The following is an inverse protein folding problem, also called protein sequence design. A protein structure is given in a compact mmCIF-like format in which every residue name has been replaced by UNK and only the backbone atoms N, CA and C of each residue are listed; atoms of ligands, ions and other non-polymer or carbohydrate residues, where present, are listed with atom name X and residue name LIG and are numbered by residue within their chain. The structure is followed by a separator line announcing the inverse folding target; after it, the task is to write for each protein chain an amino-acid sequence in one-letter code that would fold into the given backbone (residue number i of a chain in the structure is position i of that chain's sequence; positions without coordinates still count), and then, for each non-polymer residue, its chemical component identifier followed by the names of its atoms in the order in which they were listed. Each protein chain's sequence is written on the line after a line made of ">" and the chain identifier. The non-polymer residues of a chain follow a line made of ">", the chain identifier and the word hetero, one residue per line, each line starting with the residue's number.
data_IF_428175681640
#
_entry.id   IF_428175681640
#
_cell.length_a   1.000
_cell.length_b   1.000
_cell.length_c   1.000
_cell.angle_alpha   90.00
_cell.angle_beta   90.00
_cell.angle_gamma   90.00
#
_symmetry.space_group_name_H-M   'P 1'
#
loop_
_entity.id
_entity.type
_entity.pdbx_description
1 polymer ?
#
# COMPACT_ATOMS: atom_id res chain seq x y z
N UNK A 1 -15.24 -15.45 -30.27
CA UNK A 1 -14.05 -14.96 -30.18
C UNK A 1 -14.41 -15.13 -27.81
N UNK A 2 -14.08 -15.38 -27.73
CA UNK A 2 -13.90 -15.88 -26.20
C UNK A 2 -12.85 -14.40 -25.55
N UNK A 3 -13.72 -13.56 -25.00
CA UNK A 3 -12.97 -12.60 -24.07
C UNK A 3 -13.27 -13.43 -22.38
N UNK A 4 -11.61 -13.75 -22.39
CA UNK A 4 -10.71 -14.01 -21.50
C UNK A 4 -11.12 -13.17 -20.37
N UNK A 5 -11.85 -13.94 -19.31
CA UNK A 5 -11.86 -13.12 -18.17
C UNK A 5 -10.95 -12.57 -17.20
N UNK A 6 -10.78 -11.30 -16.62
CA UNK A 6 -9.79 -10.76 -16.19
C UNK A 6 -9.49 -11.69 -15.50
N UNK A 7 -8.06 -12.53 -15.02
CA UNK A 7 -7.47 -13.33 -14.01
C UNK A 7 -7.89 -12.45 -12.69
N UNK A 8 -8.90 -13.14 -12.15
CA UNK A 8 -9.52 -13.15 -10.54
C UNK A 8 -8.31 -13.01 -9.42
N UNK A 9 -8.20 -11.95 -8.95
CA UNK A 9 -7.22 -11.83 -7.59
C UNK A 9 -7.97 -13.17 -6.89
N UNK A 10 -6.95 -13.70 -6.07
CA UNK A 10 -7.15 -14.63 -5.33
C UNK A 10 -7.83 -14.27 -4.08
N UNK A 11 -8.83 -14.15 -4.53
CA UNK A 11 -10.20 -14.19 -2.72
C UNK A 11 -9.30 -14.71 -1.59
N UNK A 12 -8.48 -13.79 -0.75
CA UNK A 12 -8.28 -14.74 0.40
C UNK A 12 -6.88 -14.21 1.36
N UNK A 13 -6.55 -13.22 0.45
CA UNK A 13 -5.17 -12.98 0.77
C UNK A 13 -5.37 -11.57 1.43
N UNK A 14 -4.61 -10.95 2.47
CA UNK A 14 -4.48 -9.61 2.50
C UNK A 14 -3.71 -8.88 1.81
N UNK A 15 -4.21 -7.89 1.41
CA UNK A 15 -3.69 -6.69 0.73
C UNK A 15 -3.01 -5.30 1.11
N UNK A 16 -2.26 -4.46 0.67
CA UNK A 16 -2.13 -3.56 0.91
C UNK A 16 -2.08 -2.66 -0.28
N UNK A 17 -2.55 -1.57 -0.77
CA UNK A 17 -2.22 -0.85 -2.15
C UNK A 17 -2.29 0.81 -1.83
N UNK A 18 -0.89 1.14 -2.76
CA UNK A 18 -0.79 2.44 -2.64
C UNK A 18 -0.76 3.69 -3.88
N UNK A 19 -0.88 4.06 -4.31
CA UNK A 19 -0.65 5.40 -5.75
C UNK A 19 0.27 5.89 -5.19
N UNK A 20 1.25 6.70 -6.19
CA UNK A 20 1.87 7.34 -6.74
C UNK A 20 1.97 7.86 -7.66
N UNK A 21 1.76 9.02 -7.78
CA UNK A 21 2.82 9.95 -9.08
C UNK A 21 4.23 9.69 -9.31
N UNK A 22 4.38 9.84 -10.55
CA UNK A 22 6.03 9.62 -10.50
C UNK A 22 5.96 10.33 -12.18
N UNK A 23 6.13 11.58 -12.50
CA UNK A 23 7.05 12.34 -13.72
C UNK A 23 5.78 11.97 -14.92
N UNK A 24 4.37 12.53 -14.14
CA UNK A 24 3.04 12.66 -15.05
C UNK A 24 2.57 11.42 -15.24
N UNK A 25 3.48 10.05 -14.37
CA UNK A 25 2.57 8.86 -14.68
C UNK A 25 2.02 8.65 -13.19
N UNK A 26 1.05 7.80 -13.41
CA UNK A 26 0.12 6.99 -11.81
C UNK A 26 0.38 5.75 -11.66
N UNK A 27 0.97 5.34 -10.67
CA UNK A 27 1.44 4.09 -10.95
C UNK A 27 0.49 3.63 -9.08
N UNK A 28 -0.08 2.12 -9.46
CA UNK A 28 -1.15 1.52 -8.20
C UNK A 28 0.19 0.66 -8.16
N UNK A 29 0.41 0.54 -7.04
CA UNK A 29 1.62 -0.78 -5.87
C UNK A 29 1.24 -1.63 -5.43
N UNK A 30 0.81 -2.94 -5.31
CA UNK A 30 0.03 -3.88 -4.50
C UNK A 30 1.02 -4.38 -3.61
N UNK A 31 1.10 -5.08 -2.62
CA UNK A 31 1.60 -5.69 -1.62
C UNK A 31 0.74 -6.64 -1.23
N UNK A 32 1.38 -8.24 -0.89
CA UNK A 32 0.13 -9.32 -0.63
C UNK A 32 0.90 -9.90 0.28
N UNK A 33 0.27 -9.87 1.46
CA UNK A 33 0.71 -10.21 2.76
C UNK A 33 0.32 -11.42 3.43
N UNK A 34 1.37 -12.28 3.54
CA UNK A 34 0.72 -13.49 4.75
C UNK A 34 0.45 -13.47 5.83
N UNK A 35 -1.00 -13.61 5.97
CA UNK A 35 -1.71 -13.45 7.75
C UNK A 35 -1.03 -14.68 8.48
N UNK A 36 -0.47 -15.92 8.06
CA UNK A 36 -0.48 -16.71 9.26
C UNK A 36 1.08 -16.11 10.25
N UNK A 37 1.78 -15.55 9.68
CA UNK A 37 3.22 -15.05 10.33
C UNK A 37 3.49 -13.57 10.51
N UNK A 38 1.93 -13.08 10.29
CA UNK A 38 2.03 -11.55 11.07
C UNK A 38 2.47 -10.68 9.26
N UNK A 39 1.72 -10.58 8.54
CA UNK A 39 1.73 -9.58 7.27
C UNK A 39 3.04 -9.33 6.76
N UNK A 40 3.65 -10.55 6.81
CA UNK A 40 4.92 -10.64 5.86
C UNK A 40 4.35 -10.21 4.17
N UNK A 41 5.15 -9.69 3.55
CA UNK A 41 4.98 -8.91 2.05
C UNK A 41 5.81 -10.57 1.34
N UNK A 42 4.77 -11.11 0.51
CA UNK A 42 5.10 -12.33 0.41
C UNK A 42 5.01 -12.11 -1.49
N UNK A 43 4.47 -10.33 -2.01
CA UNK A 43 4.68 -10.66 -3.36
C UNK A 43 4.57 -8.92 -3.22
N UNK A 44 5.02 -8.18 -5.13
CA UNK A 44 4.42 -7.11 -5.51
C UNK A 44 4.18 -6.73 -6.68
N UNK A 45 3.09 -6.76 -6.87
CA UNK A 45 2.24 -6.43 -8.67
C UNK A 45 2.49 -4.44 -8.67
N UNK A 46 3.20 -4.04 -9.31
CA UNK A 46 3.02 -2.37 -10.21
C UNK A 46 2.32 -2.51 -11.35
N UNK A 47 1.48 -1.35 -11.59
CA UNK A 47 0.23 -1.50 -12.68
C UNK A 47 0.74 0.23 -12.67
N UNK A 48 0.94 0.70 -14.03
CA UNK A 48 0.69 1.93 -14.53
C UNK A 48 -0.37 2.28 -15.26
N UNK A 49 -1.12 3.51 -14.72
CA UNK A 49 -2.21 3.96 -15.79
C UNK A 49 -1.83 4.28 -17.21
N UNK A 50 -2.77 3.64 -17.97
CA UNK A 50 -2.68 4.48 -19.27
C UNK A 50 -3.91 4.96 -19.22
N UNK A 51 -3.03 6.49 -19.58
CA UNK A 51 -4.22 7.20 -19.49
C UNK A 51 -5.13 8.03 -20.98
N UNK A 52 -4.46 7.40 -21.93
CA UNK A 52 -5.65 7.36 -22.93
C UNK A 52 -6.51 6.56 -22.83
N UNK A 53 -6.39 5.21 -22.27
CA UNK A 53 -7.42 4.62 -22.46
C UNK A 53 -8.41 4.11 -20.79
N UNK A 54 -7.77 4.53 -20.12
CA UNK A 54 -8.04 4.53 -18.83
C UNK A 54 -7.95 2.90 -18.03
N UNK A 55 -6.42 2.50 -18.49
CA UNK A 55 -6.91 1.17 -18.21
C UNK A 55 -5.44 0.73 -17.29
N UNK A 56 -4.92 -0.43 -16.12
CA UNK A 56 -4.13 -0.37 -15.53
C UNK A 56 -3.60 -1.47 -16.34
N UNK A 57 -1.72 -0.99 -16.66
CA UNK A 57 -0.53 -2.42 -17.60
C UNK A 57 0.02 -2.35 -16.53
N UNK A 58 0.45 -3.91 -16.16
CA UNK A 58 1.23 -4.47 -14.96
C UNK A 58 2.67 -4.43 -15.70
N UNK A 59 3.62 -3.10 -15.04
CA UNK A 59 4.77 -3.08 -15.36
C UNK A 59 5.99 -3.60 -14.64
N UNK A 60 6.90 -4.07 -15.01
CA UNK A 60 8.20 -4.72 -14.20
C UNK A 60 9.03 -3.77 -13.69
N UNK A 61 9.56 -2.23 -13.87
CA UNK A 61 9.61 -1.32 -13.41
C UNK A 61 9.54 -0.11 -13.01
N UNK A 62 9.84 0.99 -12.54
CA UNK A 62 9.19 2.31 -12.60
C UNK A 62 10.32 3.82 -13.01
N UNK A 63 10.77 3.23 -14.09
CA UNK A 63 11.81 4.00 -15.09
C UNK A 63 12.82 4.61 -14.29
N UNK A 64 13.31 4.21 -13.30
CA UNK A 64 14.41 3.78 -12.45
C UNK A 64 13.93 5.16 -11.52
N UNK A 65 12.84 5.48 -10.92
CA UNK A 65 12.14 6.09 -9.78
C UNK A 65 12.60 5.42 -8.52
N UNK A 66 13.11 5.87 -7.52
CA UNK A 66 12.39 5.23 -6.27
C UNK A 66 11.07 5.55 -5.50
N UNK A 67 10.36 4.42 -4.88
CA UNK A 67 9.12 5.41 -4.54
C UNK A 67 9.16 4.90 -2.66
N UNK A 68 8.66 5.49 -1.98
CA UNK A 68 8.26 5.42 -0.60
C UNK A 68 7.09 5.36 -0.18
N UNK A 69 6.67 4.67 0.46
CA UNK A 69 5.62 4.09 0.78
C UNK A 69 4.92 3.97 2.26
N UNK A 70 3.45 4.15 2.41
CA UNK A 70 2.98 4.23 4.16
C UNK A 70 1.87 5.30 3.73
N UNK A 71 1.74 6.13 5.05
CA UNK A 71 0.65 6.90 5.19
C UNK A 71 0.70 7.78 3.71
N UNK A 72 2.09 8.73 3.81
CA UNK A 72 2.36 9.28 2.35
C UNK A 72 2.87 8.76 1.49
N UNK A 73 2.75 9.06 0.24
CA UNK A 73 3.19 8.21 -0.68
C UNK A 73 4.20 9.14 -1.62
N UNK A 74 5.50 8.95 -2.11
CA UNK A 74 6.12 9.62 -3.15
C UNK A 74 6.98 9.19 -3.66
N UNK A 75 6.94 9.44 -4.73
CA UNK A 75 8.50 8.89 -5.86
C UNK A 75 9.36 9.76 -6.27
N UNK A 76 11.04 9.61 -6.25
CA UNK A 76 11.69 10.22 -6.52
C UNK A 76 12.44 9.77 -7.09
N UNK A 77 13.36 10.74 -7.99
CA UNK A 77 14.27 10.24 -9.41
C UNK A 77 15.16 9.74 -8.86
N UNK A 78 16.02 8.38 -8.78
CA UNK A 78 16.57 7.77 -8.11
C UNK A 78 18.59 8.62 -8.14
N UNK A 79 18.10 9.49 -9.48
CA UNK A 79 19.93 10.03 -9.74
C UNK A 79 19.51 11.00 -8.50
N UNK A 80 18.61 11.59 -8.49
CA UNK A 80 18.68 13.49 -8.00
C UNK A 80 18.38 13.18 -6.72
N UNK A 81 17.93 11.75 -5.60
CA UNK A 81 18.31 11.61 -4.48
C UNK A 81 19.33 10.54 -3.78
N UNK A 82 20.18 10.43 -4.99
CA UNK A 82 21.43 8.99 -4.79
C UNK A 82 20.65 7.72 -3.94
N UNK A 83 19.41 7.58 -4.68
CA UNK A 83 18.94 5.84 -4.02
C UNK A 83 19.29 5.41 -5.47
N UNK A 84 18.94 4.18 -5.05
CA UNK A 84 18.95 2.58 -6.14
C UNK A 84 18.21 2.96 -6.66
N UNK A 85 17.88 2.81 -8.04
CA UNK A 85 16.87 3.07 -9.24
C UNK A 85 15.71 1.83 -8.90
N UNK A 86 14.83 1.82 -8.99
CA UNK A 86 14.21 0.59 -9.11
C UNK A 86 13.50 -0.23 -8.13
N UNK A 87 13.34 0.77 -7.21
CA UNK A 87 13.73 0.26 -5.74
C UNK A 87 12.08 0.59 -4.78
N UNK A 88 11.40 -0.14 -4.23
CA UNK A 88 10.06 0.23 -3.28
C UNK A 88 10.76 0.53 -2.24
N UNK A 89 10.18 1.13 -1.35
CA UNK A 89 10.47 1.11 -0.02
C UNK A 89 8.88 1.45 0.65
N UNK A 90 8.59 0.54 1.73
CA UNK A 90 6.88 -0.10 2.00
C UNK A 90 7.27 0.35 3.99
N UNK A 91 7.09 1.56 4.59
CA UNK A 91 6.91 1.31 5.83
C UNK A 91 5.65 0.78 6.20
N UNK A 92 5.88 -0.27 6.60
CA UNK A 92 3.83 -0.68 7.23
C UNK A 92 4.11 -0.99 8.84
N UNK A 93 3.43 -0.96 9.41
CA UNK A 93 2.73 -1.51 11.28
C UNK A 93 2.66 -2.80 11.23
N UNK A 94 3.36 -3.85 11.61
CA UNK A 94 2.71 -4.91 12.32
C UNK A 94 2.17 -5.29 13.60
N UNK A 95 2.47 -6.54 14.08
CA UNK A 95 2.10 -7.01 15.53
C UNK A 95 3.65 -6.95 16.35
N UNK A 96 4.73 -6.55 15.65
CA UNK A 96 5.90 -6.57 16.58
C UNK A 96 6.30 -5.09 16.53
N UNK A 97 6.03 -4.30 15.55
CA UNK A 97 6.30 -2.83 15.38
C UNK A 97 6.61 -2.34 14.22
N UNK A 98 6.93 -1.30 13.60
CA UNK A 98 7.27 -0.99 12.44
C UNK A 98 8.34 -1.51 11.53
N UNK A 99 7.68 -2.15 10.17
CA UNK A 99 8.55 -2.44 9.50
C UNK A 99 8.97 -1.85 8.47
N UNK A 100 10.60 -1.56 8.07
CA UNK A 100 10.72 -1.24 6.10
C UNK A 100 10.74 -2.38 5.60
N UNK A 101 10.10 -2.66 4.86
CA UNK A 101 9.77 -3.35 3.87
C UNK A 101 10.98 -2.46 2.63
N UNK A 102 12.09 -3.13 2.05
CA UNK A 102 12.59 -2.84 0.63
C UNK A 102 12.64 -3.64 -0.29
N UNK A 103 11.99 -3.61 -1.75
CA UNK A 103 11.75 -4.42 -2.94
C UNK A 103 12.41 -3.85 -4.01
N UNK A 104 13.29 -4.74 -4.54
CA UNK A 104 14.27 -4.63 -5.78
C UNK A 104 13.38 -4.95 -6.66
N UNK A 105 12.93 -4.25 -7.79
CA UNK A 105 12.24 -4.95 -9.10
C UNK A 105 13.23 -5.85 -9.75
N UNK A 106 14.38 -5.26 -9.94
CA UNK A 106 15.09 -6.18 -10.63
C UNK A 106 15.59 -7.48 -10.92
N UNK A 107 15.61 -7.96 -9.51
CA UNK A 107 15.30 -9.37 -9.20
C UNK A 107 14.22 -9.64 -7.99
N UNK A 108 13.27 -8.97 -8.01
CA UNK A 108 12.13 -9.26 -7.15
C UNK A 108 12.26 -9.42 -6.22
N UNK A 109 13.25 -9.18 -4.88
CA UNK A 109 14.24 -9.17 -3.55
C UNK A 109 13.34 -8.69 -2.73
N UNK A 110 12.47 -9.32 -2.20
CA UNK A 110 11.31 -8.03 -1.07
C UNK A 110 12.65 -8.27 0.64
N UNK A 111 13.02 -7.91 1.12
CA UNK A 111 13.46 -7.75 2.95
C UNK A 111 12.86 -6.81 3.65
N UNK A 112 12.79 -7.00 4.79
CA UNK A 112 12.58 -5.83 5.67
C UNK A 112 13.65 -6.13 6.73
N UNK A 113 13.38 -4.69 7.70
CA UNK A 113 14.30 -3.73 8.65
C UNK A 113 12.58 -3.58 9.98
N UNK A 114 12.83 -4.38 10.81
CA UNK A 114 12.20 -4.09 12.00
C UNK A 114 12.67 -2.71 12.57
N UNK A 115 12.15 -1.37 12.70
CA UNK A 115 12.58 -0.59 13.14
C UNK A 115 12.88 -0.01 14.99
N UNK A 116 13.17 0.46 15.51
CA UNK A 116 13.28 0.73 16.82
C UNK A 116 11.99 0.66 17.36
N UNK A 117 11.49 0.66 18.60
CA UNK A 117 10.05 0.77 19.08
C UNK A 117 10.22 2.51 19.18
N UNK A 118 9.69 3.35 18.53
CA UNK A 118 9.26 4.38 18.58
C UNK A 118 8.35 4.66 19.85
N UNK A 119 8.53 5.81 20.54
CA UNK A 119 7.38 6.35 21.56
C UNK A 119 6.68 7.24 20.46
N UNK A 120 5.67 6.77 19.81
CA UNK A 120 5.17 7.25 19.36
C UNK A 120 3.17 7.79 20.09
N UNK A 121 3.18 8.89 20.07
CA UNK A 121 1.46 8.90 20.88
C UNK A 121 0.54 8.74 19.59
N UNK A 122 0.21 7.48 20.21
CA UNK A 122 -1.12 6.71 19.76
C UNK A 122 -2.57 7.92 18.71
N UNK A 123 -2.51 8.77 19.03
CA UNK A 123 -3.06 10.12 18.23
C UNK A 123 -3.00 10.10 17.05
N UNK A 124 -2.03 10.13 16.69
CA UNK A 124 -1.07 10.50 14.74
C UNK A 124 -1.25 9.25 14.40
N UNK A 125 -1.27 7.99 14.99
CA UNK A 125 -1.61 6.55 14.32
C UNK A 125 -2.45 6.52 13.90
N UNK A 126 -4.26 6.97 13.86
CA UNK A 126 -5.14 6.68 13.61
C UNK A 126 -5.17 6.60 12.03
N UNK A 127 -4.41 7.27 11.19
CA UNK A 127 -4.57 7.27 9.96
C UNK A 127 -3.33 5.73 9.42
N UNK A 128 -2.40 5.37 10.22
CA UNK A 128 -1.67 4.05 9.63
C UNK A 128 -2.69 2.94 9.88
N UNK A 129 -3.44 2.81 11.10
CA UNK A 129 -4.22 1.86 11.93
C UNK A 129 -5.51 1.34 11.25
N UNK A 130 -5.42 2.02 10.54
CA UNK A 130 -7.33 2.00 9.45
C UNK A 130 -7.60 1.08 8.56
N UNK A 131 -5.78 0.31 8.21
CA UNK A 131 -6.09 -1.27 7.10
C UNK A 131 -6.30 -2.17 8.18
N UNK A 132 -6.52 -2.41 9.16
CA UNK A 132 -7.24 -3.00 10.07
C UNK A 132 -8.84 -3.10 10.25
N UNK A 133 -9.79 -2.61 10.62
CA UNK A 133 -10.86 -2.44 10.59
C UNK A 133 -12.04 -2.07 9.54
N UNK A 134 -11.54 -2.48 8.27
CA UNK A 134 -12.61 -3.34 7.02
C UNK A 134 -13.47 -4.26 7.26
N UNK A 135 -12.68 -4.97 8.32
CA UNK A 135 -13.30 -6.23 8.32
C UNK A 135 -13.80 -6.91 9.97
N UNK A 136 -14.89 -6.05 10.05
CA UNK A 136 -15.86 -5.91 11.59
C UNK A 136 -16.90 -4.93 11.35
N UNK A 137 -17.81 -5.67 10.54
CA UNK A 137 -19.11 -4.60 10.16
C UNK A 137 -20.07 -5.31 11.41
N UNK A 138 -20.12 -4.67 12.73
CA UNK A 138 -20.85 -5.01 13.20
C UNK A 138 -22.04 -3.75 13.20
N UNK A 139 -22.74 -4.04 12.64
CA UNK A 139 -24.57 -3.67 13.25
C UNK A 139 -24.48 -2.70 14.37
N UNK A 140 -24.96 -1.90 14.43
CA UNK A 140 -25.37 -1.62 15.97
C UNK A 140 -26.65 -0.37 15.38
N UNK A 141 -27.84 -1.20 15.63
CA UNK A 141 -29.23 -0.86 15.23
C UNK A 141 -30.03 -0.06 16.64
N UNK A 142 -30.16 0.96 16.21
CA UNK A 142 -31.41 1.92 17.05
C UNK A 142 -30.47 2.60 18.59
N UNK A 143 -30.60 4.02 18.62
CA UNK A 143 -32.33 4.68 18.64
C UNK A 143 -32.13 5.72 18.39
N UNK A 144 -33.42 6.15 18.09
CA UNK A 144 -33.98 7.95 17.41
C UNK A 144 -34.08 8.13 19.01
N UNK A 145 -34.01 9.20 19.33
CA UNK A 145 -34.37 10.36 19.74
C UNK A 145 -34.42 11.93 20.02
N UNK A 146 -34.50 13.12 19.13
CA UNK A 146 -34.76 14.10 19.38
C UNK A 146 -33.72 14.91 19.78
N UNK A 147 -33.94 16.41 19.03
CA UNK A 147 -34.10 17.63 19.19
C UNK A 147 -32.56 18.77 19.86
N UNK A 148 -32.37 19.27 18.75
CA UNK A 148 -32.18 20.47 18.95
C UNK A 148 -32.17 21.47 19.79
N UNK A 149 -31.70 22.18 20.78
CA UNK A 149 -32.38 24.25 20.34
C UNK A 149 -31.13 25.12 20.19
N UNK A 150 -31.34 25.65 19.55
CA UNK A 150 -30.79 26.61 18.89
C UNK A 150 -29.88 27.61 19.67
N UNK A 151 -28.61 28.25 19.55
CA UNK A 151 -28.33 30.05 19.62
C UNK A 151 -26.95 29.68 18.89
#
# INVERSE_FOLDING_TARGET
>A
MSISEPDMCPLGRPRVSFWVESDGDIFLVRFYLHSRQGLEVTNIDIHRMDTLNYVWRRVDNICGATFFLGSNCVAVSSLAAGTQADCIYLLLWCYDGMRLYSARLADRTISFKLLPAFDVDLQNLSSCIDYGKQHTGRFVKGKHLHALPDF
#
